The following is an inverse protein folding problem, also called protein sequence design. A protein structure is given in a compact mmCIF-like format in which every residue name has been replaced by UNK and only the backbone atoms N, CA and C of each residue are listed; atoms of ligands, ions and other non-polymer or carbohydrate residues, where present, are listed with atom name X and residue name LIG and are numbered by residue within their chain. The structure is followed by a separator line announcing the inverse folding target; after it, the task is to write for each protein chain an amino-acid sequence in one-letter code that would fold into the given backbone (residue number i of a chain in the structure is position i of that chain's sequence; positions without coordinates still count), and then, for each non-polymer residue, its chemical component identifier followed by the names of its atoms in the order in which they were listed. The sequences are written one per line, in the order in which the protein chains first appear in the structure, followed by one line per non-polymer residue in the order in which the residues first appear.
data_IF_909581879409
#
_entry.id   IF_909581879409
#
_cell.length_a   1.000
_cell.length_b   1.000
_cell.length_c   1.000
_cell.angle_alpha   90.00
_cell.angle_beta   90.00
_cell.angle_gamma   90.00
#
_symmetry.space_group_name_H-M   'P 1'
#
loop_
_entity.id
_entity.type
_entity.pdbx_description
1 polymer ?
#
# COMPACT_ATOMS: atom_id res chain seq x y z
N UNK A 1 15.29 -20.60 4.09
CA UNK A 1 15.42 -19.75 2.56
C UNK A 1 15.06 -20.73 1.62
N UNK A 2 14.08 -20.65 0.90
CA UNK A 2 13.10 -21.96 -0.04
C UNK A 2 14.43 -21.65 -1.15
N UNK A 3 15.12 -23.39 -1.42
CA UNK A 3 15.74 -23.67 -2.93
C UNK A 3 17.31 -22.84 -2.78
N UNK A 4 17.62 -22.32 -1.33
CA UNK A 4 18.58 -21.97 -0.94
C UNK A 4 19.95 -22.69 0.02
N UNK A 5 19.13 -23.97 0.40
CA UNK A 5 18.97 -24.65 1.58
C UNK A 5 20.70 -25.58 1.70
N UNK A 6 21.49 -25.31 2.55
CA UNK A 6 23.08 -25.61 3.11
C UNK A 6 23.51 -24.58 2.29
N UNK A 7 23.03 -23.86 1.51
CA UNK A 7 24.14 -22.73 0.89
C UNK A 7 24.43 -21.23 1.59
N UNK A 8 23.15 -20.85 2.07
CA UNK A 8 23.35 -19.83 3.21
C UNK A 8 22.16 -19.57 4.18
N UNK A 9 22.02 -19.13 5.67
CA UNK A 9 22.01 -19.20 6.53
C UNK A 9 21.09 -17.96 7.09
N UNK A 10 19.98 -17.27 8.10
CA UNK A 10 19.44 -15.92 8.09
C UNK A 10 19.41 -16.17 9.82
N UNK A 11 19.78 -15.52 10.40
CA UNK A 11 19.56 -15.41 11.79
C UNK A 11 18.19 -14.66 12.12
N UNK A 12 17.87 -15.24 13.44
CA UNK A 12 16.61 -14.32 14.44
C UNK A 12 16.90 -12.71 14.20
N UNK A 13 18.08 -12.41 14.49
CA UNK A 13 18.34 -10.84 14.29
C UNK A 13 18.78 -10.02 12.86
N UNK A 14 18.03 -11.04 11.55
CA UNK A 14 18.43 -10.37 10.85
C UNK A 14 19.78 -10.15 9.99
N UNK A 15 20.55 -11.47 10.32
CA UNK A 15 21.95 -11.20 9.95
C UNK A 15 21.79 -12.66 8.76
N UNK A 16 22.47 -12.36 7.47
CA UNK A 16 22.71 -13.53 6.71
C UNK A 16 24.18 -13.34 6.02
N UNK A 17 24.52 -15.19 5.73
CA UNK A 17 25.43 -15.63 5.52
C UNK A 17 25.29 -16.25 4.44
N UNK A 18 26.31 -16.70 3.75
CA UNK A 18 27.04 -17.97 3.05
C UNK A 18 27.38 -18.43 4.04
N UNK A 19 27.63 -20.41 3.63
CA UNK A 19 27.80 -21.44 3.88
C UNK A 19 28.80 -21.86 3.05
N UNK A 20 28.29 -22.16 1.31
CA UNK A 20 28.71 -21.99 0.63
C UNK A 20 29.08 -20.73 -0.70
N UNK A 21 30.36 -21.22 -1.55
CA UNK A 21 30.23 -20.17 -2.21
C UNK A 21 29.30 -20.31 -3.45
N UNK A 22 29.51 -19.38 -4.60
CA UNK A 22 29.01 -19.81 -5.67
C UNK A 22 28.70 -21.20 -6.40
N UNK A 23 30.19 -21.13 -6.07
CA UNK A 23 30.34 -22.65 -7.10
C UNK A 23 30.27 -24.14 -5.67
N UNK A 24 29.59 -23.79 -4.74
CA UNK A 24 29.74 -24.93 -3.71
C UNK A 24 31.06 -25.19 -3.14
N UNK A 25 32.07 -24.39 -2.55
CA UNK A 25 33.15 -24.78 -2.14
C UNK A 25 32.76 -24.34 -0.84
N UNK A 26 33.35 -24.69 0.36
CA UNK A 26 33.01 -24.21 1.49
C UNK A 26 33.77 -22.88 1.88
N UNK A 27 32.54 -21.67 2.26
CA UNK A 27 32.89 -20.82 2.68
C UNK A 27 31.68 -19.67 3.92
N UNK A 28 32.17 -19.82 4.58
CA UNK A 28 31.17 -18.73 5.33
C UNK A 28 31.84 -17.10 5.12
N UNK A 29 31.07 -16.39 5.00
CA UNK A 29 30.67 -15.28 4.51
C UNK A 29 29.22 -14.38 4.72
N UNK A 30 29.53 -13.23 5.70
CA UNK A 30 28.40 -12.48 6.01
C UNK A 30 28.25 -11.64 4.44
N UNK A 31 26.83 -11.65 4.22
CA UNK A 31 26.47 -11.02 3.56
C UNK A 31 26.41 -9.72 3.39
N UNK A 32 26.76 -8.50 2.59
CA UNK A 32 26.04 -7.41 2.77
C UNK A 32 24.59 -7.20 2.13
N UNK A 33 23.43 -6.45 3.02
CA UNK A 33 22.84 -6.10 2.99
C UNK A 33 22.44 -4.47 2.52
N UNK A 34 21.56 -4.37 1.42
CA UNK A 34 21.67 -3.16 0.97
C UNK A 34 20.07 -3.09 0.82
N UNK A 35 19.81 -1.03 1.57
CA UNK A 35 18.13 -0.94 0.95
C UNK A 35 18.37 -0.91 -0.26
N UNK A 36 16.92 -0.89 -0.90
CA UNK A 36 16.37 -0.96 -1.79
C UNK A 36 16.12 0.28 -2.43
N UNK A 37 15.94 1.39 -1.69
CA UNK A 37 16.21 3.30 -2.00
C UNK A 37 15.97 3.39 -0.58
N UNK A 38 16.89 5.05 -1.19
CA UNK A 38 16.69 5.88 0.32
C UNK A 38 15.04 6.47 0.09
N UNK A 39 14.08 6.02 -0.08
CA UNK A 39 12.71 6.13 -0.34
C UNK A 39 12.25 4.75 0.65
N UNK A 40 12.81 3.96 0.49
CA UNK A 40 12.05 2.53 1.16
C UNK A 40 13.36 1.44 1.28
N UNK A 41 13.22 2.15 2.37
CA UNK A 41 14.51 1.33 3.36
C UNK A 41 14.48 0.04 3.94
N UNK A 42 14.16 -0.85 2.65
CA UNK A 42 13.96 -2.58 2.80
C UNK A 42 15.11 -2.92 2.65
N UNK A 43 15.41 -3.86 3.77
CA UNK A 43 17.22 -4.45 3.37
C UNK A 43 17.15 -5.56 2.51
N UNK A 44 17.64 -5.85 2.19
CA UNK A 44 17.81 -7.33 0.78
C UNK A 44 18.89 -7.48 0.63
N UNK A 45 19.12 -8.60 0.29
CA UNK A 45 20.38 -9.29 0.11
C UNK A 45 20.48 -10.29 -0.93
N UNK A 46 21.61 -10.19 -1.89
CA UNK A 46 21.82 -10.86 -2.86
C UNK A 46 22.58 -12.23 -2.68
N UNK A 47 21.95 -13.20 -3.20
CA UNK A 47 22.07 -14.66 -3.08
C UNK A 47 22.41 -15.08 -4.62
N UNK A 48 23.48 -16.03 -4.66
CA UNK A 48 23.66 -16.40 -5.81
C UNK A 48 24.24 -17.81 -5.92
N UNK A 49 23.37 -18.88 -6.52
CA UNK A 49 23.98 -19.95 -6.97
C UNK A 49 24.48 -20.69 -8.48
N UNK A 50 25.28 -20.64 -9.56
CA UNK A 50 25.98 -20.70 -10.24
C UNK A 50 25.96 -19.61 -11.03
N UNK A 51 26.31 -18.10 -10.60
CA UNK A 51 26.06 -17.16 -10.93
C UNK A 51 24.73 -16.22 -11.51
N UNK A 52 23.72 -17.72 -11.00
CA UNK A 52 22.13 -16.78 -11.08
C UNK A 52 22.15 -15.62 -9.88
N UNK A 53 21.81 -14.75 -9.99
CA UNK A 53 21.61 -13.52 -8.59
C UNK A 53 20.07 -13.87 -8.29
N UNK A 54 19.74 -14.19 -6.93
CA UNK A 54 18.65 -13.70 -6.35
C UNK A 54 18.48 -12.57 -5.58
N UNK A 55 17.60 -11.77 -5.42
CA UNK A 55 17.62 -10.70 -4.55
C UNK A 55 15.86 -11.28 -3.53
N UNK A 56 16.84 -11.48 -2.21
CA UNK A 56 15.79 -11.74 -1.10
C UNK A 56 15.52 -10.62 -0.23
N UNK A 57 14.19 -9.98 0.29
CA UNK A 57 14.36 -9.20 1.60
C UNK A 57 14.49 -9.72 2.93
N UNK A 58 15.08 -9.04 3.28
CA UNK A 58 16.01 -9.86 4.86
C UNK A 58 14.56 -10.18 5.88
N UNK A 59 13.45 -9.29 5.66
CA UNK A 59 12.49 -9.32 7.07
C UNK A 59 11.54 -10.59 6.21
N UNK A 60 11.33 -11.00 5.15
CA UNK A 60 10.86 -11.95 4.64
C UNK A 60 11.83 -13.37 5.04
N UNK A 61 13.02 -13.46 4.64
CA UNK A 61 13.89 -14.52 4.87
C UNK A 61 14.18 -14.79 6.42
N UNK A 62 13.93 -14.19 7.14
CA UNK A 62 13.50 -14.12 8.43
C UNK A 62 12.27 -14.42 9.24
N UNK A 63 11.35 -13.77 8.64
CA UNK A 63 9.84 -14.52 8.66
C UNK A 63 9.47 -16.18 8.81
N UNK A 64 9.93 -16.70 7.00
CA UNK A 64 10.00 -17.36 6.68
C UNK A 64 10.85 -18.93 7.37
N UNK A 65 11.75 -18.52 8.28
CA UNK A 65 12.31 -19.19 9.01
C UNK A 65 11.94 -19.30 10.30
N UNK A 66 11.84 -18.17 11.24
CA UNK A 66 11.37 -18.19 12.74
C UNK A 66 10.18 -17.63 13.10
N UNK A 67 8.98 -17.45 11.97
CA UNK A 67 7.45 -17.33 12.48
C UNK A 67 6.43 -18.48 11.63
N UNK A 68 5.88 -19.03 12.28
CA UNK A 68 4.79 -19.83 11.61
C UNK A 68 4.35 -19.21 11.28
N UNK A 69 3.39 -19.29 9.83
CA UNK A 69 2.45 -18.91 8.94
C UNK A 69 1.03 -19.95 8.81
N UNK A 70 0.21 -20.38 9.16
CA UNK A 70 -0.46 -21.27 9.73
C UNK A 70 -1.25 -20.62 8.28
N UNK A 71 -2.08 -19.48 8.62
CA UNK A 71 -3.13 -19.09 7.39
C UNK A 71 -2.45 -18.47 6.11
N UNK A 72 -1.59 -18.74 5.68
CA UNK A 72 -1.01 -18.76 4.88
C UNK A 72 -0.55 -17.06 4.24
N UNK A 73 -0.45 -16.27 5.53
CA UNK A 73 -0.87 -14.37 5.04
C UNK A 73 0.53 -14.14 4.07
N UNK A 74 0.16 -13.62 3.21
CA UNK A 74 1.13 -12.96 2.30
C UNK A 74 2.35 -12.06 2.42
N UNK A 75 2.04 -11.57 3.77
CA UNK A 75 2.97 -9.91 3.64
C UNK A 75 3.38 -10.18 5.21
N UNK A 76 4.72 -9.46 5.40
CA UNK A 76 5.24 -9.75 6.66
C UNK A 76 5.26 -8.18 7.35
N UNK A 77 5.13 -7.63 8.07
CA UNK A 77 4.28 -6.44 9.00
C UNK A 77 5.76 -6.76 10.08
N UNK A 78 6.02 -4.57 10.08
CA UNK A 78 7.45 -4.24 10.72
C UNK A 78 6.25 -3.89 12.38
N UNK A 79 6.36 -4.38 13.19
CA UNK A 79 5.36 -4.13 14.68
C UNK A 79 5.72 -2.47 15.19
N UNK A 80 6.86 -2.46 14.95
CA UNK A 80 7.11 -0.77 15.70
C UNK A 80 7.11 0.13 14.39
N UNK A 81 6.75 -0.41 13.37
CA UNK A 81 6.93 0.46 11.78
C UNK A 81 8.01 0.83 11.52
N UNK A 82 9.14 0.50 12.22
CA UNK A 82 10.86 0.26 11.79
C UNK A 82 11.43 -1.11 10.48
N UNK A 83 11.26 -0.51 9.62
CA UNK A 83 11.44 -1.51 8.21
C UNK A 83 13.16 -1.75 8.19
N UNK A 84 14.05 -0.95 9.53
CA UNK A 84 15.12 -1.44 9.25
C UNK A 84 15.78 -2.61 10.70
N UNK A 85 14.26 -3.01 11.50
CA UNK A 85 14.12 -3.63 12.41
C UNK A 85 14.04 -5.25 12.25
N UNK A 86 14.60 -5.55 11.38
CA UNK A 86 14.58 -7.16 11.26
C UNK A 86 14.74 -8.50 12.22
N UNK A 87 14.33 -7.40 13.16
CA UNK A 87 14.21 -9.44 14.49
C UNK A 87 13.35 -9.66 14.39
N UNK A 88 12.80 -11.26 14.22
CA UNK A 88 12.26 -12.38 14.17
C UNK A 88 11.00 -11.73 15.36
N UNK A 89 11.36 -11.43 16.62
CA UNK A 89 10.35 -11.14 17.63
C UNK A 89 9.30 -9.71 17.15
N UNK A 90 10.35 -8.43 16.39
CA UNK A 90 9.60 -7.25 15.52
C UNK A 90 8.87 -7.44 14.36
N UNK A 91 8.92 -9.17 13.88
CA UNK A 91 7.90 -9.06 13.03
C UNK A 91 6.53 -10.39 13.00
N UNK A 92 5.67 -10.18 12.24
CA UNK A 92 4.74 -10.54 11.60
C UNK A 92 4.09 -11.36 10.35
N UNK A 93 3.20 -12.03 10.39
CA UNK A 93 2.41 -12.22 9.09
C UNK A 93 1.28 -11.59 8.65
N UNK A 94 0.81 -10.92 7.76
CA UNK A 94 -0.34 -9.90 7.97
C UNK A 94 -1.17 -10.27 6.34
N UNK A 95 -2.36 -9.99 6.75
CA UNK A 95 -3.13 -10.19 5.32
C UNK A 95 -2.92 -8.35 4.82
N UNK A 96 -2.90 -7.65 3.72
CA UNK A 96 -3.18 -6.44 3.39
C UNK A 96 -4.40 -5.51 4.30
N UNK A 97 -5.35 -6.04 4.32
CA UNK A 97 -5.94 -5.09 5.20
C UNK A 97 -5.15 -5.23 7.01
N UNK A 98 -4.81 -6.09 7.44
CA UNK A 98 -4.27 -5.70 8.72
C UNK A 98 -3.44 -5.08 8.28
N UNK A 99 -2.49 -4.97 7.55
CA UNK A 99 -1.20 -4.06 7.57
C UNK A 99 -1.33 -2.78 7.37
N UNK A 100 -2.85 -2.09 6.69
CA UNK A 100 -3.36 -1.08 6.68
C UNK A 100 -3.86 -0.12 8.15
N UNK A 101 -4.50 -1.31 8.73
CA UNK A 101 -4.98 -0.90 9.72
C UNK A 101 -3.78 -0.56 10.95
N UNK A 102 -3.18 -1.53 11.26
CA UNK A 102 -1.82 -1.20 11.87
C UNK A 102 -0.93 -0.08 11.80
N UNK A 103 -1.01 0.44 10.28
CA UNK A 103 -0.40 1.80 9.51
C UNK A 103 -1.34 3.06 10.29
N UNK A 104 -2.53 2.54 10.32
CA UNK A 104 -3.66 3.88 10.22
C UNK A 104 -3.37 4.23 11.96
N UNK A 105 -3.58 3.15 12.47
CA UNK A 105 -3.81 2.47 14.52
C UNK A 105 -2.55 3.02 14.59
N UNK A 106 -1.28 3.30 14.74
CA UNK A 106 0.21 3.51 14.57
C UNK A 106 0.41 4.88 14.24
N UNK A 107 -0.23 5.67 13.40
CA UNK A 107 -0.07 6.77 12.76
C UNK A 107 1.07 6.94 11.49
N UNK A 108 1.83 5.84 11.31
CA UNK A 108 2.31 5.59 10.03
C UNK A 108 1.71 6.14 8.56
N UNK A 109 0.25 6.32 8.92
CA UNK A 109 -0.72 6.50 7.94
C UNK A 109 -1.44 7.64 8.82
N UNK A 110 -1.10 8.74 7.86
CA UNK A 110 -2.60 9.98 8.51
C UNK A 110 -3.89 9.42 7.44
N UNK A 111 -4.79 9.62 8.12
CA UNK A 111 -6.09 9.29 7.39
C UNK A 111 -6.53 11.19 6.85
N UNK A 112 -6.33 11.84 7.32
CA UNK A 112 -6.79 13.56 6.73
C UNK A 112 -5.70 13.48 5.88
N UNK A 113 -4.57 13.73 6.11
CA UNK A 113 -3.42 13.79 4.47
C UNK A 113 -4.28 12.71 3.71
N UNK A 114 -4.56 11.95 3.36
CA UNK A 114 -4.73 10.83 2.68
C UNK A 114 -6.28 11.47 2.02
N UNK A 115 -7.10 11.48 3.03
CA UNK A 115 -8.08 12.08 2.37
C UNK A 115 -8.32 13.40 1.61
N UNK A 116 -7.40 14.28 2.11
CA UNK A 116 -6.93 15.48 1.26
C UNK A 116 -6.23 15.17 -0.09
N UNK A 117 -5.48 14.17 -0.27
CA UNK A 117 -4.89 14.05 -1.44
C UNK A 117 -5.99 13.19 -2.27
N UNK A 118 -7.16 13.04 -1.73
CA UNK A 118 -8.42 12.20 -2.61
C UNK A 118 -8.99 13.29 -2.99
N UNK A 119 -9.41 14.68 -2.52
CA UNK A 119 -10.42 15.49 -2.34
C UNK A 119 -10.20 16.26 -3.75
N UNK A 120 -11.71 16.58 -4.50
CA UNK A 120 -12.08 16.69 -5.78
C UNK A 120 -11.96 15.48 -6.79
N UNK A 121 -11.05 14.06 -5.96
CA UNK A 121 -10.46 13.12 -7.77
C UNK A 121 -12.23 12.50 -7.64
N UNK A 122 -12.46 12.36 -9.12
CA UNK A 122 -13.76 11.08 -9.99
C UNK A 122 -13.43 10.05 -9.32
N UNK A 123 -14.60 9.87 -8.26
CA UNK A 123 -14.79 8.12 -8.17
C UNK A 123 -15.80 7.96 -9.32
N UNK A 124 -15.79 6.25 -9.40
CA UNK A 124 -16.64 5.70 -10.29
C UNK A 124 -16.47 5.63 -11.38
N UNK A 125 -16.78 4.69 -12.30
CA UNK A 125 -16.92 4.98 -14.13
C UNK A 125 -18.50 5.47 -14.61
N UNK A 126 -19.50 5.49 -13.36
CA UNK A 126 -20.55 5.58 -14.18
C UNK A 126 -21.23 7.09 -14.95
N UNK A 127 -20.59 8.11 -14.80
CA UNK A 127 -20.76 9.28 -15.09
C UNK A 127 -18.93 9.79 -15.88
N UNK A 128 -19.27 10.96 -16.95
CA UNK A 128 -18.12 11.82 -17.73
C UNK A 128 -17.67 12.62 -16.32
N UNK A 129 -18.06 13.24 -15.38
CA UNK A 129 -18.43 14.15 -14.70
C UNK A 129 -17.99 14.07 -13.30
N UNK A 130 -17.18 14.95 -12.56
CA UNK A 130 -17.13 14.89 -10.82
C UNK A 130 -18.56 15.50 -10.11
N UNK A 131 -18.84 14.01 -8.75
CA UNK A 131 -19.60 14.86 -8.00
C UNK A 131 -20.73 13.88 -8.48
N UNK A 132 -21.08 13.31 -9.71
CA UNK A 132 -21.88 12.87 -10.83
C UNK A 132 -22.33 11.13 -11.01
N UNK A 133 -23.00 10.71 -10.65
CA UNK A 133 -22.76 9.34 -10.62
C UNK A 133 -24.70 8.66 -10.58
N UNK A 134 -24.59 7.42 -11.62
CA UNK A 134 -25.82 7.29 -11.79
C UNK A 134 -26.33 6.53 -10.61
N UNK A 135 -27.38 6.47 -9.90
CA UNK A 135 -28.24 6.03 -8.88
C UNK A 135 -29.75 4.77 -9.63
N UNK A 136 -29.02 3.45 -9.73
CA UNK A 136 -29.66 2.49 -10.33
C UNK A 136 -30.89 1.91 -9.37
N UNK A 137 -31.08 2.58 -8.48
CA UNK A 137 -32.30 2.22 -7.12
C UNK A 137 -33.05 3.26 -7.80
N UNK A 138 -32.75 4.16 -8.04
CA UNK A 138 -34.19 5.73 -9.21
C UNK A 138 -34.44 5.76 -10.21
N UNK A 139 -33.22 5.00 -10.99
CA UNK A 139 -32.91 5.57 -12.33
C UNK A 139 -32.88 6.52 -12.48
N UNK A 140 -32.31 7.36 -11.78
CA UNK A 140 -31.78 8.96 -11.79
C UNK A 140 -30.35 8.88 -11.68
N UNK A 141 -29.86 10.31 -12.51
CA UNK A 141 -28.74 10.73 -12.39
C UNK A 141 -28.56 11.32 -10.67
N UNK A 142 -27.35 11.54 -10.38
CA UNK A 142 -26.90 11.92 -8.45
C UNK A 142 -26.13 12.81 -8.48
N UNK A 143 -26.31 13.85 -8.38
CA UNK A 143 -25.01 14.53 -7.88
C UNK A 143 -24.91 14.82 -6.45
N UNK A 144 -23.84 14.79 -6.54
CA UNK A 144 -23.34 13.96 -4.29
C UNK A 144 -22.34 14.88 -3.80
N UNK A 145 -22.02 15.56 -3.39
CA UNK A 145 -20.79 16.49 -2.61
C UNK A 145 -20.86 16.04 -0.64
N UNK A 146 -19.53 15.35 -0.40
CA UNK A 146 -19.48 15.15 0.81
C UNK A 146 -17.98 16.21 0.93
N UNK A 147 -17.96 16.58 2.47
CA UNK A 147 -17.08 17.62 2.76
C UNK A 147 -16.33 16.71 4.59
N UNK A 148 -15.26 16.43 4.72
CA UNK A 148 -15.09 16.01 6.32
C UNK A 148 -16.08 14.86 6.53
N UNK A 149 -16.50 14.16 5.92
CA UNK A 149 -17.54 12.81 6.32
C UNK A 149 -19.39 13.54 6.37
N UNK A 150 -19.52 15.03 6.30
CA UNK A 150 -20.56 15.55 6.02
C UNK A 150 -21.37 15.61 5.04
N UNK A 151 -22.28 15.32 4.29
CA UNK A 151 -22.78 15.51 3.22
C UNK A 151 -23.93 16.69 3.40
N UNK A 152 -23.13 17.61 1.83
CA UNK A 152 -22.94 18.94 1.85
C UNK A 152 -24.41 19.27 0.86
N UNK A 153 -24.46 18.36 -0.14
CA UNK A 153 -25.49 18.43 -0.78
C UNK A 153 -25.93 16.60 -1.50
N UNK A 154 -26.73 16.42 -1.30
CA UNK A 154 -27.22 15.26 -2.68
C UNK A 154 -28.74 15.89 -3.27
N UNK A 155 -28.20 15.39 -4.87
CA UNK A 155 -29.79 15.68 -5.27
C UNK A 155 -29.60 15.04 -7.07
N UNK A 156 -31.20 14.41 -7.30
CA UNK A 156 -31.33 13.78 -8.57
C UNK A 156 -32.03 14.55 -9.07
N UNK A 157 -31.43 13.67 -11.10
CA UNK A 157 -31.85 14.85 -12.34
C UNK A 157 -31.80 13.65 -13.06
N UNK A 158 -32.41 13.87 -14.19
CA UNK A 158 -33.18 13.11 -15.21
C UNK A 158 -31.85 13.40 -16.48
N UNK A 159 -31.30 14.05 -16.05
CA UNK A 159 -30.02 13.83 -17.14
C UNK A 159 -28.54 14.07 -16.45
N UNK A 160 -27.53 13.46 -17.20
CA UNK A 160 -26.03 13.69 -16.65
C UNK A 160 -25.50 15.23 -16.46
N UNK A 161 -26.06 16.05 -17.36
CA UNK A 161 -25.48 17.16 -17.71
C UNK A 161 -26.36 18.13 -16.79
N UNK A 162 -27.41 17.94 -16.34
CA UNK A 162 -28.28 18.76 -15.30
C UNK A 162 -27.10 18.54 -14.03
N UNK A 163 -27.13 17.14 -13.37
CA UNK A 163 -26.44 16.73 -12.75
C UNK A 163 -25.02 17.41 -12.63
N UNK A 164 -24.21 17.29 -13.46
CA UNK A 164 -23.30 18.03 -13.50
C UNK A 164 -22.80 19.84 -13.36
N UNK A 165 -24.01 20.12 -14.48
CA UNK A 165 -24.25 21.61 -14.46
C UNK A 165 -24.65 22.09 -12.59
N UNK A 166 -25.14 21.53 -11.59
CA UNK A 166 -26.05 21.30 -10.39
C UNK A 166 -24.50 21.81 -9.51
N UNK A 167 -23.87 20.54 -9.74
CA UNK A 167 -22.17 20.50 -9.26
C UNK A 167 -21.48 21.80 -9.48
N UNK A 168 -21.34 22.05 -10.40
CA UNK A 168 -20.64 23.34 -10.56
C UNK A 168 -21.47 24.49 -10.18
N UNK A 169 -22.42 24.80 -9.90
CA UNK A 169 -23.28 25.98 -9.07
C UNK A 169 -23.25 25.61 -8.24
N UNK A 170 -23.46 24.81 -7.50
CA UNK A 170 -22.90 24.65 -5.83
C UNK A 170 -21.36 24.59 -5.26
N UNK A 171 -20.37 24.33 -6.35
CA UNK A 171 -19.50 24.53 -5.76
C UNK A 171 -18.92 26.14 -5.81
N UNK A 172 -19.52 26.67 -6.67
CA UNK A 172 -19.46 28.06 -7.10
C UNK A 172 -19.97 28.87 -5.57
N UNK A 173 -21.61 28.71 -5.50
CA UNK A 173 -22.20 29.18 -3.80
C UNK A 173 -21.91 28.90 -2.59
N UNK A 174 -20.74 27.39 -2.72
CA UNK A 174 -20.55 27.38 -1.53
C UNK A 174 -18.89 27.92 -1.19
N UNK A 175 -18.28 28.37 -2.32
CA UNK A 175 -17.05 28.95 -2.35
C UNK A 175 -15.67 27.96 -2.23
N UNK A 176 -16.16 26.74 -2.80
CA UNK A 176 -15.05 25.51 -3.31
C UNK A 176 -13.95 26.14 -4.22
N UNK A 177 -12.87 26.06 -4.05
CA UNK A 177 -12.29 26.53 -5.11
C UNK A 177 -11.57 25.43 -5.29
N UNK A 178 -11.01 24.37 -4.30
CA UNK A 178 -10.17 23.26 -4.03
C UNK A 178 -10.74 22.47 -4.90
N UNK A 179 -12.13 21.96 -5.56
CA UNK A 179 -12.75 20.84 -6.35
C UNK A 179 -12.54 21.48 -8.00
N UNK A 180 -12.45 20.43 -9.35
CA UNK A 180 -12.34 20.91 -9.73
C UNK A 180 -13.95 21.37 -11.03
N UNK A 181 -14.36 22.07 -11.95
CA UNK A 181 -15.21 22.14 -12.39
C UNK A 181 -15.67 21.12 -14.09
N UNK A 182 -16.57 20.67 -13.63
CA UNK A 182 -17.18 20.00 -14.68
C UNK A 182 -16.93 21.06 -15.67
N UNK A 183 -16.09 20.46 -16.67
CA UNK A 183 -16.42 21.07 -18.18
C UNK A 183 -17.48 20.37 -19.21
N UNK A 184 -18.48 21.34 -19.19
CA UNK A 184 -20.30 20.87 -19.76
C UNK A 184 -20.24 21.73 -21.07
N UNK A 185 -20.60 19.97 -22.48
CA UNK A 185 -20.41 21.09 -23.44
C UNK A 185 -22.33 20.92 -23.94
#
# INVERSE_FOLDING_TARGET
MIGFEGRYQVSNLGRVRSILSNHGRYQEKIKVQRPRSESCPYRYVQLSVKDQPHHEAVHRAVAKAFIPNPDNKPMVNHIDGNKLNNNACNLEWVTCSENHQHAFSTGLRDAQHVAERQRGTKVGQSSSYHNVSWDNSRGKWKATLKDKGKMVFQKRFETEIEAAQYVNDQLDALGYSDRPRNSIA
#
